data_IF_065241663029
#
_entry.id   IF_065241663029
#
_cell.length_a   1.000
_cell.length_b   1.000
_cell.length_c   1.000
_cell.angle_alpha   90.00
_cell.angle_beta   90.00
_cell.angle_gamma   90.00
#
_symmetry.space_group_name_H-M   'P 1'
#
loop_
_entity.id
_entity.type
_entity.pdbx_description
1 polymer ?
#
# COMPACT_ATOMS: atom_id res chain seq x y z
N UNK A 1 13.82 27.95 49.04
CA UNK A 1 13.86 26.78 48.60
C UNK A 1 12.19 26.10 48.32
N UNK A 2 11.85 26.74 47.25
CA UNK A 2 10.53 26.23 46.45
C UNK A 2 9.90 27.26 45.31
N UNK A 3 11.07 27.56 44.16
CA UNK A 3 10.48 28.49 43.44
C UNK A 3 11.04 27.95 41.82
N UNK A 4 11.48 27.26 41.32
CA UNK A 4 12.53 25.89 40.51
C UNK A 4 11.69 24.89 40.08
N UNK A 5 10.79 24.71 40.48
CA UNK A 5 10.02 23.63 39.68
C UNK A 5 8.82 23.67 38.76
N UNK A 6 8.19 24.90 38.70
CA UNK A 6 6.87 25.37 38.03
C UNK A 6 7.28 25.57 36.97
N UNK A 7 8.56 25.87 36.22
CA UNK A 7 8.66 26.29 34.85
C UNK A 7 9.30 24.86 33.99
N UNK A 8 8.38 23.69 34.20
CA UNK A 8 9.12 22.39 33.47
C UNK A 8 7.60 21.89 33.02
N UNK A 9 6.55 22.35 33.63
CA UNK A 9 5.46 21.69 33.12
C UNK A 9 4.38 22.19 32.57
N UNK A 10 4.85 23.36 31.56
CA UNK A 10 4.02 24.06 30.51
C UNK A 10 4.23 24.03 29.62
N UNK A 11 5.81 23.22 28.77
CA UNK A 11 6.20 23.13 27.98
C UNK A 11 5.42 22.12 27.44
N UNK A 12 5.04 20.82 27.75
CA UNK A 12 4.23 19.37 27.20
C UNK A 12 2.96 19.61 27.08
N UNK A 13 2.06 20.23 27.20
CA UNK A 13 1.04 20.43 26.75
C UNK A 13 0.57 21.25 25.03
N UNK A 14 1.92 21.89 24.62
CA UNK A 14 1.57 22.25 23.05
C UNK A 14 2.12 21.45 22.08
N UNK A 15 2.90 20.30 22.49
CA UNK A 15 2.25 19.46 21.13
C UNK A 15 1.41 18.48 20.63
N UNK A 16 0.00 18.68 21.46
CA UNK A 16 -0.70 17.65 21.06
C UNK A 16 -1.80 18.29 20.32
N UNK A 17 -1.70 19.36 20.26
CA UNK A 17 -2.81 20.34 19.25
C UNK A 17 -2.79 20.45 17.73
N UNK A 18 -1.59 20.09 16.86
CA UNK A 18 -1.63 19.73 15.31
C UNK A 18 -2.10 18.66 15.10
N UNK A 19 -3.32 18.37 15.54
CA UNK A 19 -3.74 17.23 14.77
C UNK A 19 -4.33 18.27 13.91
N UNK A 20 -3.90 18.79 12.50
CA UNK A 20 -4.13 19.51 11.05
C UNK A 20 -5.28 18.63 11.35
N UNK A 21 -6.16 18.92 10.99
CA UNK A 21 -7.74 18.87 10.24
C UNK A 21 -7.52 17.88 9.03
N UNK A 22 -7.44 16.71 9.17
CA UNK A 22 -6.66 15.95 7.81
C UNK A 22 -8.75 15.71 6.79
N UNK A 23 -8.32 16.86 6.11
CA UNK A 23 -9.20 16.82 4.78
C UNK A 23 -8.46 16.30 3.24
N UNK A 24 -9.55 15.77 3.10
CA UNK A 24 -9.31 15.43 0.90
C UNK A 24 -8.66 16.51 0.52
N UNK A 25 -7.44 16.95 0.05
CA UNK A 25 -7.41 17.80 -0.46
C UNK A 25 -7.73 17.81 -2.20
N UNK A 26 -8.86 18.39 -2.02
CA UNK A 26 -9.43 18.88 -3.53
C UNK A 26 -9.02 19.79 -4.08
N UNK A 27 -8.27 18.73 -5.63
CA UNK A 27 -7.76 20.21 -6.79
C UNK A 27 -9.08 20.44 -7.67
N UNK A 28 -8.57 21.78 -7.67
CA UNK A 28 -9.66 22.31 -8.89
C UNK A 28 -8.96 22.64 -10.45
N UNK A 29 -8.15 22.47 -10.31
CA UNK A 29 -7.46 22.43 -11.93
C UNK A 29 -7.28 21.01 -12.33
N UNK A 30 -7.88 20.56 -13.58
CA UNK A 30 -8.31 19.55 -13.99
C UNK A 30 -7.11 18.62 -14.58
N UNK A 31 -6.54 19.56 -15.64
CA UNK A 31 -5.67 19.44 -16.62
C UNK A 31 -4.14 19.18 -15.29
N UNK A 32 -4.14 19.66 -14.44
CA UNK A 32 -3.10 19.05 -13.93
C UNK A 32 -3.10 17.94 -13.00
N UNK A 33 -4.28 17.75 -12.49
CA UNK A 33 -4.42 16.65 -11.69
C UNK A 33 -4.36 15.53 -12.68
N UNK A 34 -5.11 15.55 -13.72
CA UNK A 34 -4.72 14.52 -14.86
C UNK A 34 -3.51 14.36 -14.96
N UNK A 35 -2.69 15.44 -15.35
CA UNK A 35 -1.12 14.73 -15.84
C UNK A 35 -0.41 14.12 -14.55
N UNK A 36 -1.01 14.26 -13.01
CA UNK A 36 -0.53 13.88 -12.05
C UNK A 36 -1.00 12.66 -11.70
N UNK A 37 -2.60 12.34 -12.29
CA UNK A 37 -2.62 10.45 -12.19
C UNK A 37 -1.76 9.97 -13.48
N UNK A 38 -1.72 10.57 -14.81
CA UNK A 38 -0.60 9.80 -15.42
C UNK A 38 0.73 8.94 -15.39
N UNK A 39 1.28 10.48 -14.55
CA UNK A 39 2.75 10.21 -14.06
C UNK A 39 2.78 9.68 -12.85
N UNK A 40 2.05 9.55 -11.49
CA UNK A 40 2.12 8.31 -10.79
C UNK A 40 1.01 7.26 -11.12
N UNK A 41 0.53 6.65 -11.86
CA UNK A 41 -0.37 6.19 -12.92
C UNK A 41 -1.71 5.19 -11.85
N UNK A 42 -1.81 6.77 -10.83
CA UNK A 42 -3.19 6.66 -10.01
C UNK A 42 -4.58 6.74 -10.53
N UNK A 43 -5.94 6.28 -10.22
CA UNK A 43 -6.95 6.74 -10.67
C UNK A 43 -7.55 8.31 -10.10
N UNK A 44 -8.32 8.54 -10.94
CA UNK A 44 -9.33 9.73 -10.43
C UNK A 44 -10.37 9.87 -10.04
N UNK A 45 -10.13 10.52 -8.68
CA UNK A 45 -11.62 10.64 -7.88
C UNK A 45 -12.01 12.12 -8.50
N UNK A 46 -12.97 12.13 -8.77
CA UNK A 46 -14.35 13.47 -9.24
C UNK A 46 -15.39 13.57 -8.09
N UNK A 47 -15.59 14.72 -7.11
CA UNK A 47 -16.76 15.05 -6.88
C UNK A 47 -17.31 16.15 -7.19
N UNK A 48 -18.15 16.25 -7.65
CA UNK A 48 -19.54 17.07 -8.83
C UNK A 48 -19.70 17.62 -8.02
N UNK A 49 -20.28 18.85 -8.09
CA UNK A 49 -20.96 19.68 -7.30
C UNK A 49 -21.78 20.22 -8.11
N UNK A 50 -23.16 20.42 -7.95
CA UNK A 50 -24.48 21.10 -8.63
C UNK A 50 -24.32 22.84 -8.26
N UNK A 51 -25.21 22.90 -8.56
CA UNK A 51 -25.41 24.86 -7.91
C UNK A 51 -26.11 25.07 -6.46
N UNK A 52 -25.37 25.74 -5.73
CA UNK A 52 -25.68 26.23 -4.33
C UNK A 52 -27.46 25.56 -4.11
N UNK A 53 -28.47 26.06 -4.78
CA UNK A 53 -29.81 26.12 -4.96
C UNK A 53 -30.26 24.50 -5.22
N UNK A 54 -29.59 23.82 -5.81
CA UNK A 54 -29.93 22.39 -5.90
C UNK A 54 -29.33 21.31 -4.84
N UNK A 55 -28.63 22.07 -3.65
CA UNK A 55 -28.04 21.29 -2.95
C UNK A 55 -28.43 20.95 -1.33
N UNK A 56 -28.95 20.07 -1.20
CA UNK A 56 -29.38 19.42 0.32
C UNK A 56 -28.17 19.92 1.44
N UNK A 57 -28.48 20.77 2.39
CA UNK A 57 -27.58 21.02 3.81
C UNK A 57 -27.46 20.36 4.42
N UNK A 58 -28.15 19.21 4.68
CA UNK A 58 -28.25 18.30 5.63
C UNK A 58 -27.25 17.21 5.14
N UNK A 59 -27.98 16.68 3.49
CA UNK A 59 -26.52 15.58 2.66
C UNK A 59 -25.17 16.43 2.99
N UNK A 60 -25.12 17.71 2.16
CA UNK A 60 -23.74 18.39 2.27
C UNK A 60 -22.87 18.38 3.41
N UNK A 61 -23.60 18.57 4.74
CA UNK A 61 -22.92 18.31 6.27
C UNK A 61 -22.52 16.75 6.05
N UNK A 62 -23.30 15.73 6.27
CA UNK A 62 -23.29 14.61 6.13
C UNK A 62 -22.33 14.14 5.02
N UNK A 63 -22.01 14.71 3.90
CA UNK A 63 -20.69 14.06 2.97
C UNK A 63 -19.72 14.33 3.70
N UNK A 64 -19.40 15.77 3.93
CA UNK A 64 -18.41 16.78 4.75
C UNK A 64 -17.48 15.97 5.85
N UNK A 65 -18.98 15.16 7.02
CA UNK A 65 -18.43 14.24 7.70
C UNK A 65 -17.70 13.06 7.63
N UNK A 66 -18.23 12.41 6.26
CA UNK A 66 -17.65 11.11 5.75
C UNK A 66 -16.42 11.61 5.01
N UNK A 67 -16.19 12.73 4.37
CA UNK A 67 -14.71 13.16 3.77
C UNK A 67 -13.57 12.86 5.11
N UNK A 68 -14.27 13.30 6.30
CA UNK A 68 -13.10 13.25 7.78
C UNK A 68 -13.36 11.71 8.57
N UNK A 69 -13.63 11.35 7.95
CA UNK A 69 -13.66 9.67 8.29
C UNK A 69 -12.27 9.06 8.12
N UNK A 70 -11.79 8.30 9.02
CA UNK A 70 -9.81 8.27 8.79
C UNK A 70 -9.64 6.99 7.38
N UNK A 71 -10.97 6.22 7.43
CA UNK A 71 -10.64 5.27 6.52
C UNK A 71 -10.68 5.95 5.19
N UNK A 72 -11.63 6.95 4.77
CA UNK A 72 -12.22 7.35 3.74
C UNK A 72 -10.74 8.28 3.62
N UNK A 73 -10.31 8.95 4.63
CA UNK A 73 -8.72 9.88 4.21
C UNK A 73 -7.89 9.25 3.91
N UNK A 74 -7.25 7.95 4.64
CA UNK A 74 -6.93 7.09 3.93
C UNK A 74 -6.88 6.58 2.65
N UNK A 75 -7.80 6.07 2.24
CA UNK A 75 -7.95 5.87 0.67
C UNK A 75 -8.04 6.70 -0.21
N UNK A 76 -8.17 7.93 0.17
CA UNK A 76 -8.18 9.09 -0.45
C UNK A 76 -6.88 9.47 -1.28
N UNK A 77 -5.81 8.75 -0.48
CA UNK A 77 -4.34 8.82 -0.88
C UNK A 77 -4.26 8.10 -2.39
N UNK A 78 -5.11 7.32 -2.65
CA UNK A 78 -4.87 6.48 -3.69
C UNK A 78 -5.61 6.93 -4.92
N UNK A 79 -5.94 8.28 -4.61
CA UNK A 79 -6.79 8.82 -5.73
C UNK A 79 -6.07 10.10 -6.11
N UNK A 80 -6.01 10.61 -7.48
CA UNK A 80 -5.98 12.07 -7.47
C UNK A 80 -7.17 12.72 -7.50
N UNK A 81 -7.74 13.79 -6.14
CA UNK A 81 -8.89 14.05 -6.05
C UNK A 81 -9.23 15.86 -6.22
N UNK A 82 -10.94 15.61 -7.47
CA UNK A 82 -10.28 16.98 -8.17
C UNK A 82 -11.90 17.15 -8.02
N UNK A 83 -11.84 18.73 -7.48
CA UNK A 83 -13.73 19.06 -7.28
C UNK A 83 -14.05 19.39 -8.24
N UNK A 84 -15.19 19.09 -8.81
CA UNK A 84 -15.57 19.87 -10.30
C UNK A 84 -16.81 20.87 -9.83
N UNK A 85 -17.50 21.61 -10.00
CA UNK A 85 -18.25 22.30 -10.34
C UNK A 85 -19.31 22.37 -11.94
N UNK A 86 -20.40 22.03 -11.37
CA UNK A 86 -21.21 21.67 -12.78
C UNK A 86 -21.44 22.79 -13.63
N UNK A 87 -21.47 24.20 -13.36
CA UNK A 87 -21.62 25.49 -13.62
C UNK A 87 -19.83 25.68 -14.58
N UNK A 88 -18.70 25.51 -14.22
CA UNK A 88 -17.86 26.02 -14.40
C UNK A 88 -17.26 24.91 -15.29
N UNK A 89 -17.46 23.60 -15.47
CA UNK A 89 -16.61 22.25 -15.59
C UNK A 89 -17.64 21.49 -16.94
N UNK A 90 -18.33 22.36 -17.19
CA UNK A 90 -19.23 21.63 -17.93
C UNK A 90 -18.45 20.72 -19.38
N UNK A 91 -17.60 21.72 -20.07
CA UNK A 91 -17.20 20.81 -21.35
C UNK A 91 -16.28 19.80 -21.09
N UNK A 92 -15.33 19.66 -19.52
CA UNK A 92 -14.81 18.77 -18.86
C UNK A 92 -15.63 17.52 -18.44
N UNK A 93 -16.87 17.94 -17.63
CA UNK A 93 -18.12 16.65 -17.67
C UNK A 93 -18.70 15.81 -18.76
N UNK A 94 -18.85 16.93 -20.43
CA UNK A 94 -18.81 15.63 -21.34
C UNK A 94 -17.83 15.23 -21.94
N UNK A 95 -16.41 15.53 -21.42
CA UNK A 95 -15.51 15.01 -22.24
C UNK A 95 -15.00 13.65 -21.36
N UNK A 96 -15.20 13.47 -19.70
CA UNK A 96 -15.12 12.74 -18.71
C UNK A 96 -16.35 11.40 -19.56
N UNK A 97 -17.38 11.89 -20.12
CA UNK A 97 -18.97 11.59 -20.19
C UNK A 97 -19.28 11.29 -18.83
N UNK A 98 -19.32 12.16 -18.30
CA UNK A 98 -19.99 12.40 -16.57
C UNK A 98 -21.30 12.95 -16.98
N UNK A 99 -22.29 12.31 -16.64
CA UNK A 99 -23.99 13.17 -17.03
C UNK A 99 -23.60 14.64 -16.37
N UNK A 100 -23.82 15.36 -17.26
CA UNK A 100 -24.71 16.99 -16.40
C UNK A 100 -25.53 17.13 -15.79
N UNK A 101 -25.85 15.98 -15.20
CA UNK A 101 -27.26 15.87 -13.96
C UNK A 101 -26.56 15.52 -12.64
N UNK A 102 -25.47 14.94 -12.93
CA UNK A 102 -24.41 14.70 -11.64
C UNK A 102 -24.19 16.43 -10.18
N UNK A 103 -24.52 15.95 -9.19
CA UNK A 103 -24.78 16.96 -8.02
C UNK A 103 -25.03 16.03 -6.65
N UNK A 104 -23.88 16.45 -6.34
CA UNK A 104 -23.05 15.72 -4.87
C UNK A 104 -23.04 14.15 -4.69
N UNK A 105 -21.87 13.96 -6.53
CA UNK A 105 -21.92 12.36 -6.65
C UNK A 105 -20.44 13.06 -6.87
N UNK A 106 -19.59 11.18 -6.56
CA UNK A 106 -18.50 10.79 -6.56
C UNK A 106 -18.56 10.24 -8.19
N UNK A 107 -17.65 10.34 -9.14
CA UNK A 107 -17.62 9.87 -10.34
C UNK A 107 -15.92 9.01 -9.78
N UNK A 108 -14.98 7.72 -10.26
CA UNK A 108 -14.14 7.52 -10.57
C UNK A 108 -13.68 7.23 -11.86
N UNK A 109 -12.71 7.71 -12.36
CA UNK A 109 -12.13 7.35 -13.67
C UNK A 109 -10.64 7.02 -13.59
N UNK A 110 -10.35 6.44 -14.92
CA UNK A 110 -8.90 6.37 -15.00
C UNK A 110 -7.82 6.80 -15.54
N UNK A 111 -6.57 7.71 -15.32
CA UNK A 111 -5.98 8.55 -16.54
C UNK A 111 -6.52 9.16 -17.48
N UNK A 112 -6.72 8.00 -18.40
CA UNK A 112 -7.51 8.77 -19.87
C UNK A 112 -8.88 8.77 -19.91
N UNK A 113 -9.52 9.22 -18.74
CA UNK A 113 -11.08 9.56 -18.53
C UNK A 113 -11.63 8.21 -18.95
N UNK A 114 -11.83 7.24 -18.53
CA UNK A 114 -12.48 6.07 -18.82
C UNK A 114 -12.98 6.24 -17.57
N UNK A 115 -14.39 6.43 -17.35
CA UNK A 115 -15.42 5.98 -16.28
C UNK A 115 -15.09 4.53 -15.80
N UNK A 116 -14.55 4.11 -14.33
CA UNK A 116 -14.44 2.72 -13.60
C UNK A 116 -16.07 2.83 -12.99
N UNK A 117 -16.51 3.66 -12.44
CA UNK A 117 -17.54 3.57 -11.60
C UNK A 117 -17.99 4.71 -11.05
N UNK A 118 -19.46 4.97 -10.44
CA UNK A 118 -19.98 5.99 -9.35
C UNK A 118 -20.36 5.78 -8.45
N UNK A 119 -20.99 6.73 -7.63
CA UNK A 119 -21.24 6.76 -6.03
C UNK A 119 -22.85 7.52 -6.27
N UNK A 120 -23.61 7.45 -6.17
CA UNK A 120 -24.67 8.48 -5.11
C UNK A 120 -24.74 9.15 -4.31
N UNK A 121 -25.53 10.35 -4.15
CA UNK A 121 -24.91 11.10 -3.58
C UNK A 121 -25.09 10.90 -1.87
N UNK A 122 -26.33 10.31 -1.54
CA UNK A 122 -26.51 9.19 -0.60
C UNK A 122 -25.22 8.27 0.02
N UNK A 123 -24.78 7.47 -0.76
CA UNK A 123 -23.77 6.84 -0.56
C UNK A 123 -22.29 7.89 -0.41
N UNK A 124 -22.13 8.57 -1.11
CA UNK A 124 -21.02 9.54 -0.36
C UNK A 124 -21.02 9.61 1.01
N UNK A 125 -22.28 10.06 1.45
CA UNK A 125 -22.65 10.61 2.28
C UNK A 125 -22.29 9.68 4.01
N UNK A 126 -22.17 8.54 3.46
CA UNK A 126 -22.16 7.24 4.33
C UNK A 126 -20.55 6.81 4.58
N UNK A 127 -19.87 6.78 5.66
CA UNK A 127 -18.33 7.08 5.49
C UNK A 127 -18.15 5.16 5.12
N UNK A 128 -18.67 4.46 5.88
CA UNK A 128 -18.50 2.99 5.44
C UNK A 128 -18.94 2.88 3.80
N UNK A 129 -19.48 2.92 3.12
CA UNK A 129 -19.92 3.04 1.40
C UNK A 129 -19.57 3.51 0.66
N UNK A 130 -19.09 4.95 1.09
CA UNK A 130 -17.77 5.52 0.38
C UNK A 130 -16.42 4.84 0.52
N UNK A 131 -15.95 4.52 1.29
CA UNK A 131 -14.58 3.84 1.59
C UNK A 131 -14.66 2.34 1.18
N UNK A 132 -16.46 1.63 0.68
CA UNK A 132 -16.10 0.03 0.45
C UNK A 132 -16.07 0.59 -1.06
N UNK A 133 -16.68 1.23 -1.73
CA UNK A 133 -17.10 1.75 -2.82
C UNK A 133 -15.03 1.90 -3.50
N UNK A 134 -14.80 3.08 -2.82
CA UNK A 134 -12.96 3.45 -3.08
C UNK A 134 -12.20 2.21 -2.93
N UNK A 135 -12.34 1.46 -1.84
CA UNK A 135 -11.81 0.07 -2.47
C UNK A 135 -11.32 -1.12 -3.28
N UNK A 136 -13.05 -0.94 -3.44
CA UNK A 136 -13.57 -1.87 -5.16
C UNK A 136 -13.50 -1.27 -6.05
N UNK A 137 -13.35 -0.06 -6.48
CA UNK A 137 -13.05 0.96 -7.50
C UNK A 137 -11.16 0.65 -7.72
N UNK A 138 -10.85 0.78 -6.86
CA UNK A 138 -8.94 1.12 -6.83
C UNK A 138 -8.48 -0.55 -6.93
N UNK A 139 -9.37 -1.68 -6.44
CA UNK A 139 -8.94 -2.85 -6.53
C UNK A 139 -9.74 -3.16 -8.43
N UNK A 140 -10.78 -2.60 -8.83
CA UNK A 140 -10.81 -2.79 -10.27
C UNK A 140 -9.57 -2.02 -11.15
N UNK A 141 -9.10 -1.12 -10.88
CA UNK A 141 -8.49 -0.32 -11.15
C UNK A 141 -6.83 -0.97 -11.31
N UNK A 142 -6.32 -1.63 -10.13
CA UNK A 142 -5.15 -2.22 -10.48
C UNK A 142 -5.11 -3.41 -11.15
N UNK A 143 -6.25 -4.07 -10.93
CA UNK A 143 -6.24 -5.64 -11.78
C UNK A 143 -6.19 -5.05 -13.21
N UNK A 144 -7.34 -4.14 -14.10
CA UNK A 144 -7.27 -3.94 -15.41
C UNK A 144 -5.85 -3.26 -15.82
N UNK A 145 -5.32 -2.38 -15.07
CA UNK A 145 -3.85 -1.63 -14.96
C UNK A 145 -3.08 -2.85 -15.91
N UNK A 146 -3.09 -4.18 -14.70
CA UNK A 146 -1.82 -5.04 -14.51
C UNK A 146 -2.38 -5.85 -15.90
N UNK A 147 -3.44 -6.48 -16.26
CA UNK A 147 -3.89 -7.08 -17.03
C UNK A 147 -3.46 -6.64 -18.53
N UNK A 148 -3.85 -5.15 -18.44
CA UNK A 148 -3.52 -4.68 -20.10
C UNK A 148 -2.68 -3.75 -20.23
N UNK A 149 -1.77 -3.51 -19.39
CA UNK A 149 -0.37 -2.86 -19.70
C UNK A 149 0.68 -3.62 -18.73
N UNK A 150 0.72 -4.11 -17.94
CA UNK A 150 1.88 -4.34 -17.25
C UNK A 150 2.58 -6.00 -17.19
N UNK A 151 0.99 -6.86 -17.41
CA UNK A 151 1.46 -8.51 -17.47
C UNK A 151 1.69 -8.48 -18.30
N UNK A 152 1.71 -7.83 -20.02
CA UNK A 152 2.04 -8.47 -21.38
C UNK A 152 3.54 -8.15 -21.63
N UNK A 153 3.89 -7.01 -21.07
CA UNK A 153 5.50 -6.75 -20.69
C UNK A 153 6.00 -7.60 -19.64
N UNK A 154 5.24 -7.82 -19.10
CA UNK A 154 6.19 -9.00 -17.85
C UNK A 154 6.42 -10.49 -18.44
N UNK A 155 5.85 -10.60 -19.67
CA UNK A 155 5.12 -12.02 -19.86
C UNK A 155 6.40 -12.12 -21.41
N UNK A 156 6.16 -11.12 -22.28
CA UNK A 156 7.81 -11.13 -22.83
C UNK A 156 8.93 -11.56 -22.35
N UNK A 157 9.43 -12.40 -23.12
CA UNK A 157 11.09 -13.21 -22.87
C UNK A 157 12.04 -11.95 -23.03
N UNK A 158 11.86 -11.21 -24.17
CA UNK A 158 12.91 -10.37 -24.44
C UNK A 158 12.60 -8.81 -23.81
N UNK A 159 11.70 -8.55 -22.80
CA UNK A 159 11.16 -7.47 -22.34
C UNK A 159 12.31 -5.88 -21.95
N UNK A 160 11.95 -4.95 -22.86
CA UNK A 160 12.75 -4.24 -22.62
C UNK A 160 12.96 -3.71 -20.89
N UNK A 161 14.18 -3.58 -20.38
CA UNK A 161 14.64 -3.73 -18.55
C UNK A 161 14.22 -2.38 -18.77
N UNK A 162 14.12 -1.67 -18.96
CA UNK A 162 13.22 0.04 -18.42
C UNK A 162 12.07 -0.39 -18.38
N UNK A 163 11.07 -1.04 -19.22
CA UNK A 163 9.55 -0.89 -19.30
C UNK A 163 9.45 -2.19 -18.48
N UNK A 164 10.19 -3.05 -17.53
CA UNK A 164 9.93 -3.71 -16.83
C UNK A 164 9.96 -3.25 -15.46
N UNK A 165 11.69 -2.46 -15.03
CA UNK A 165 11.52 -1.67 -14.36
C UNK A 165 10.25 -0.75 -13.86
N UNK A 166 9.38 -0.09 -14.92
CA UNK A 166 8.76 1.09 -14.69
C UNK A 166 6.70 -0.22 -14.45
N UNK A 167 6.99 -1.06 -14.80
CA UNK A 167 6.07 -2.17 -14.39
C UNK A 167 6.24 -2.41 -12.90
N UNK A 168 7.37 -3.04 -12.40
CA UNK A 168 7.63 -3.34 -11.22
C UNK A 168 7.43 -2.29 -10.42
N UNK A 169 7.57 -0.77 -10.39
CA UNK A 169 7.62 0.40 -10.12
C UNK A 169 6.30 0.13 -9.78
N UNK A 170 5.40 0.47 -10.68
CA UNK A 170 3.56 0.46 -10.62
C UNK A 170 3.20 -0.86 -9.94
N UNK A 171 4.04 -1.74 -10.01
CA UNK A 171 2.82 -2.97 -9.09
C UNK A 171 3.10 -2.85 -7.25
N UNK A 172 4.54 -2.12 -7.23
CA UNK A 172 4.90 -1.73 -5.88
C UNK A 172 4.12 -0.61 -5.77
N UNK A 173 4.46 0.04 -6.16
CA UNK A 173 3.41 1.26 -5.47
C UNK A 173 2.08 1.55 -5.26
N UNK A 174 1.23 1.34 -6.19
CA UNK A 174 -0.15 0.12 -6.59
C UNK A 174 -0.56 -0.70 -5.63
N UNK A 175 0.72 -1.60 -5.26
CA UNK A 175 0.26 -2.99 -4.31
C UNK A 175 -0.81 -3.81 -5.12
N UNK A 176 0.01 -4.41 -6.70
CA UNK A 176 -0.76 -5.14 -7.20
C UNK A 176 -0.58 -6.48 -6.72
N UNK A 177 -1.06 -7.46 -5.65
CA UNK A 177 -1.11 -8.14 -5.23
C UNK A 177 -1.17 -9.48 -6.26
N UNK A 178 -2.27 -9.63 -7.52
CA UNK A 178 -2.32 -10.55 -8.41
C UNK A 178 -1.15 -10.48 -9.08
N UNK A 179 0.03 -9.32 -8.95
CA UNK A 179 1.25 -10.04 -9.84
C UNK A 179 2.20 -10.71 -9.42
N UNK A 180 1.72 -11.47 -8.53
CA UNK A 180 3.05 -12.70 -8.18
C UNK A 180 3.43 -13.51 -8.46
N UNK A 181 2.57 -14.15 -9.21
CA UNK A 181 2.65 -15.43 -10.28
C UNK A 181 3.41 -14.88 -11.63
N UNK A 182 3.44 -13.89 -11.85
CA UNK A 182 4.45 -13.22 -12.91
C UNK A 182 5.29 -12.88 -12.51
N UNK A 183 5.83 -12.23 -11.22
CA UNK A 183 6.97 -11.97 -10.29
C UNK A 183 7.69 -12.68 -10.53
N UNK A 184 7.22 -13.50 -9.93
CA UNK A 184 7.57 -15.57 -9.87
C UNK A 184 8.25 -15.63 -10.70
N UNK A 185 7.61 -15.84 -11.91
CA UNK A 185 7.69 -16.06 -13.23
C UNK A 185 9.33 -15.56 -13.50
N UNK A 186 9.32 -14.16 -13.51
CA UNK A 186 10.31 -13.59 -14.10
C UNK A 186 11.59 -13.78 -13.55
N UNK A 187 11.37 -14.22 -12.15
CA UNK A 187 13.18 -14.42 -11.09
C UNK A 187 13.21 -15.70 -11.70
N UNK A 188 12.32 -16.73 -12.72
CA UNK A 188 13.15 -17.88 -13.15
C UNK A 188 14.07 -17.66 -14.57
N UNK A 189 14.03 -16.12 -15.27
CA UNK A 189 14.19 -16.34 -15.77
C UNK A 189 15.92 -16.19 -16.00
N UNK A 190 16.81 -17.31 -17.12
CA UNK A 190 18.04 -17.08 -16.57
C UNK A 190 18.62 -15.67 -17.58
N UNK A 191 18.17 -15.39 -18.83
CA UNK A 191 18.93 -14.09 -19.12
C UNK A 191 18.36 -12.57 -18.33
N UNK A 192 17.82 -12.46 -17.46
CA UNK A 192 17.06 -11.69 -16.86
C UNK A 192 18.32 -10.80 -16.41
N UNK A 193 18.11 -9.24 -16.80
CA UNK A 193 19.22 -8.18 -16.26
C UNK A 193 19.17 -7.65 -14.79
N UNK A 194 20.21 -7.76 -14.44
CA UNK A 194 21.02 -8.08 -12.68
C UNK A 194 19.78 -7.40 -12.43
N UNK A 195 19.62 -6.13 -12.38
CA UNK A 195 18.60 -4.39 -11.72
C UNK A 195 17.44 -4.98 -12.08
N UNK A 196 16.61 -5.75 -13.23
CA UNK A 196 15.42 -6.22 -12.65
C UNK A 196 15.09 -7.49 -11.88
N UNK A 197 15.91 -7.71 -12.06
CA UNK A 197 16.16 -9.52 -11.16
C UNK A 197 16.10 -8.18 -9.80
N UNK A 198 17.37 -8.17 -9.17
CA UNK A 198 17.43 -7.08 -7.88
C UNK A 198 15.99 -6.66 -7.40
N UNK A 199 14.79 -6.01 -8.33
CA UNK A 199 14.05 -4.95 -8.38
C UNK A 199 13.08 -5.74 -8.00
N UNK A 200 12.94 -6.83 -8.98
CA UNK A 200 11.51 -8.03 -8.54
C UNK A 200 11.75 -8.07 -6.93
N UNK A 201 12.56 -8.81 -6.40
CA UNK A 201 12.78 -9.37 -5.21
C UNK A 201 12.49 -8.16 -4.26
N UNK A 202 12.64 -6.83 -4.56
CA UNK A 202 12.42 -6.40 -3.37
C UNK A 202 10.69 -5.69 -3.95
N UNK A 203 10.02 -6.04 -4.65
CA UNK A 203 8.75 -5.82 -5.28
C UNK A 203 8.08 -7.02 -4.53
N UNK A 204 8.91 -8.46 -4.60
CA UNK A 204 8.17 -9.42 -3.60
C UNK A 204 7.80 -9.24 -2.22
N UNK A 205 9.40 -8.42 -1.37
CA UNK A 205 9.30 -8.73 -0.65
C UNK A 205 8.17 -7.11 -0.23
N UNK A 206 7.98 -5.96 -0.53
CA UNK A 206 7.13 -5.22 -0.54
C UNK A 206 5.69 -5.59 -0.53
N UNK A 207 5.08 -6.44 -1.34
CA UNK A 207 3.98 -7.26 -1.80
C UNK A 207 3.59 -8.33 -0.12
N UNK A 208 4.61 -9.03 0.18
CA UNK A 208 4.80 -9.85 1.28
C UNK A 208 3.88 -10.70 1.79
N UNK A 209 3.23 -11.65 0.16
CA UNK A 209 2.13 -12.19 -0.08
C UNK A 209 2.76 -13.77 0.27
N UNK A 210 1.98 -14.63 0.89
CA UNK A 210 2.27 -16.02 1.09
C UNK A 210 3.65 -16.72 -0.19
N UNK A 211 3.36 -16.64 -1.31
CA UNK A 211 3.85 -16.88 -2.72
C UNK A 211 5.04 -16.14 -3.00
N UNK A 212 5.35 -14.49 -2.67
CA UNK A 212 6.20 -13.76 -2.85
C UNK A 212 7.14 -14.28 -1.56
N UNK A 213 6.87 -14.46 -0.30
CA UNK A 213 7.76 -14.90 0.48
C UNK A 213 8.31 -16.01 0.99
N UNK A 214 7.43 -17.09 0.07
CA UNK A 214 8.10 -18.52 0.17
C UNK A 214 8.99 -18.46 -1.06
N UNK A 215 8.72 -17.81 -2.22
CA UNK A 215 9.76 -17.93 -3.52
C UNK A 215 11.46 -16.91 -2.79
N UNK A 216 11.41 -15.89 -2.45
CA UNK A 216 12.17 -15.03 -1.31
C UNK A 216 12.99 -16.23 -0.54
N UNK A 217 12.25 -17.03 0.26
CA UNK A 217 12.82 -17.59 1.09
C UNK A 217 13.79 -18.95 0.65
N UNK A 218 13.33 -19.46 -0.87
CA UNK A 218 13.40 -20.72 -1.86
C UNK A 218 15.18 -20.05 -2.11
N UNK A 219 15.10 -18.65 -3.05
CA UNK A 219 16.18 -18.18 -3.31
C UNK A 219 17.05 -18.23 -2.55
N UNK A 220 16.79 -17.43 -1.00
CA UNK A 220 17.76 -17.28 -0.14
C UNK A 220 18.61 -18.21 0.22
N UNK A 221 17.65 -19.87 0.62
CA UNK A 221 18.34 -20.85 0.74
C UNK A 221 19.16 -21.12 0.46
N UNK A 222 18.73 -21.04 -1.65
CA UNK A 222 19.85 -21.37 -2.66
C UNK A 222 20.65 -20.03 -2.79
N UNK A 223 21.38 -19.73 -1.63
CA UNK A 223 22.38 -18.68 -1.66
C UNK A 223 22.41 -17.40 -2.38
N UNK A 224 21.48 -16.92 -2.80
CA UNK A 224 21.26 -15.64 -3.48
C UNK A 224 20.96 -14.58 -2.68
N UNK A 225 21.97 -14.10 -2.35
CA UNK A 225 22.21 -12.68 -1.02
C UNK A 225 21.42 -11.78 -1.41
N UNK A 226 21.10 -11.01 -2.33
CA UNK A 226 19.99 -10.39 -2.62
C UNK A 226 18.27 -9.89 -2.34
N UNK A 227 18.28 -12.00 -2.45
CA UNK A 227 16.86 -12.43 -2.12
C UNK A 227 17.11 -12.19 -0.44
N UNK A 228 17.79 -12.72 0.05
CA UNK A 228 18.27 -12.76 1.56
C UNK A 228 17.97 -11.14 2.14
N UNK A 229 18.63 -10.31 1.43
CA UNK A 229 18.55 -8.97 1.75
C UNK A 229 17.04 -8.41 1.70
N UNK A 230 16.27 -8.77 0.31
CA UNK A 230 14.84 -8.42 0.18
C UNK A 230 13.75 -9.34 1.26
N UNK A 231 14.08 -10.30 1.66
CA UNK A 231 13.51 -11.14 2.87
C UNK A 231 13.92 -10.36 3.78
N UNK A 232 14.68 -9.49 4.69
CA UNK A 232 14.68 -9.16 5.43
C UNK A 232 14.19 -7.72 5.44
N UNK A 233 13.50 -7.07 4.41
CA UNK A 233 12.53 -6.16 4.10
C UNK A 233 10.82 -6.39 4.10
N UNK A 234 10.76 -7.23 4.18
CA UNK A 234 9.40 -7.94 4.20
C UNK A 234 7.96 -7.13 5.31
N UNK A 235 7.59 -7.01 5.16
CA UNK A 235 6.08 -6.55 6.14
C UNK A 235 6.20 -7.65 7.45
N UNK A 236 5.85 -6.82 8.69
CA UNK A 236 5.40 -7.64 9.82
C UNK A 236 4.71 -8.78 9.88
N UNK A 237 3.35 -8.69 8.84
CA UNK A 237 2.49 -9.88 7.86
C UNK A 237 3.30 -10.55 7.54
N UNK A 238 3.81 -10.37 6.17
CA UNK A 238 4.84 -11.08 5.78
C UNK A 238 6.18 -12.23 7.01
N UNK A 239 6.11 -11.34 7.63
CA UNK A 239 7.26 -11.91 8.84
C UNK A 239 6.70 -13.34 10.17
N UNK A 240 5.13 -13.01 10.00
CA UNK A 240 4.55 -13.84 10.19
C UNK A 240 4.45 -15.12 9.65
N UNK A 241 4.07 -15.02 8.35
CA UNK A 241 4.24 -16.45 7.32
C UNK A 241 5.80 -16.64 7.04
N UNK A 242 6.82 -16.72 7.53
CA UNK A 242 7.97 -17.12 7.86
C UNK A 242 8.15 -17.31 8.98
N UNK A 243 7.44 -17.25 9.84
CA UNK A 243 7.48 -18.38 11.27
C UNK A 243 6.90 -19.61 11.19
N UNK A 244 6.31 -20.33 10.07
CA UNK A 244 6.16 -21.89 10.28
C UNK A 244 7.39 -22.10 9.75
N UNK A 245 8.48 -21.39 9.01
CA UNK A 245 9.60 -21.95 8.64
C UNK A 245 11.03 -22.28 9.48
N UNK A 246 10.75 -21.45 11.48
CA UNK A 246 11.35 -21.78 12.29
C UNK A 246 12.18 -23.25 12.86
N UNK A 247 10.69 -23.38 12.38
CA UNK A 247 10.62 -24.86 13.08
C UNK A 247 11.10 -26.34 12.12
N UNK A 248 11.60 -25.44 11.29
CA UNK A 248 12.74 -26.46 9.83
C UNK A 248 13.53 -27.17 10.72
N UNK A 249 14.14 -28.52 10.68
CA UNK A 249 15.26 -28.80 11.10
C UNK A 249 16.47 -28.94 10.57
N UNK A 250 16.73 -27.90 9.88
CA UNK A 250 17.92 -27.71 8.69
C UNK A 250 18.19 -26.56 9.60
N UNK A 251 19.47 -26.23 10.14
CA UNK A 251 20.06 -25.18 10.96
C UNK A 251 19.99 -23.67 10.13
N UNK A 252 20.80 -23.96 9.21
CA UNK A 252 20.88 -22.90 8.27
C UNK A 252 19.32 -22.41 7.60
N UNK A 253 18.96 -23.10 7.36
CA UNK A 253 17.29 -22.28 6.92
C UNK A 253 16.72 -21.69 7.99
N UNK A 254 16.97 -22.40 8.97
CA UNK A 254 16.19 -21.72 10.41
C UNK A 254 16.97 -20.20 10.47
N UNK A 255 18.30 -19.85 10.52
CA UNK A 255 18.83 -19.24 10.83
C UNK A 255 18.35 -18.11 9.43
N UNK A 256 18.33 -18.24 8.28
CA UNK A 256 17.84 -17.12 7.25
C UNK A 256 16.41 -16.74 7.59
N UNK A 257 15.55 -17.64 8.25
CA UNK A 257 14.34 -17.31 8.47
C UNK A 257 14.16 -16.53 10.04
N UNK A 258 15.20 -16.60 10.79
CA UNK A 258 15.24 -16.06 12.03
C UNK A 258 16.38 -14.87 11.62
N UNK A 259 16.98 -14.68 11.04
CA UNK A 259 17.30 -13.09 10.59
C UNK A 259 16.37 -12.13 9.84
N UNK A 260 15.53 -12.81 8.63
CA UNK A 260 14.61 -11.55 8.06
C UNK A 260 13.21 -11.63 9.19
N UNK A 261 12.86 -12.27 10.14
CA UNK A 261 11.84 -12.22 11.10
C UNK A 261 12.26 -10.75 12.10
N UNK A 262 13.64 -11.37 12.24
CA UNK A 262 14.24 -9.78 12.93
C UNK A 262 14.21 -8.45 12.31
N UNK A 263 14.56 -8.74 11.03
CA UNK A 263 14.63 -7.25 10.97
C UNK A 263 13.39 -7.09 10.46
N UNK A 264 12.64 -7.47 9.33
CA UNK A 264 11.29 -7.46 9.15
C UNK A 264 10.25 -6.52 10.65
N UNK A 265 10.58 -7.04 11.66
CA UNK A 265 9.61 -6.65 13.48
C UNK A 265 10.67 -5.45 13.60
N UNK A 266 11.47 -5.09 13.38
CA UNK A 266 12.79 -4.05 14.05
C UNK A 266 13.57 -4.57 15.59
N UNK A 267 13.52 -6.08 15.61
CA UNK A 267 14.32 -6.66 16.83
C UNK A 267 15.25 -6.66 16.87
N UNK A 268 15.76 -5.62 17.63
CA UNK A 268 17.28 -5.37 18.32
C UNK A 268 18.13 -6.47 18.35
N UNK A 269 17.96 -6.86 19.11
CA UNK A 269 18.84 -7.86 20.00
C UNK A 269 19.11 -9.25 19.13
N UNK A 270 19.34 -8.94 17.89
CA UNK A 270 19.21 -10.55 17.01
C UNK A 270 20.17 -11.27 17.92
N UNK A 271 20.30 -12.70 18.06
CA UNK A 271 21.51 -13.94 18.16
C UNK A 271 22.61 -13.60 16.66
N UNK A 272 23.97 -13.68 17.41
CA UNK A 272 24.67 -13.83 15.77
C UNK A 272 24.84 -15.21 15.41
N UNK A 273 25.11 -15.30 14.10
CA UNK A 273 25.60 -16.78 13.69
C UNK A 273 26.12 -17.93 14.50
N UNK A 274 27.30 -17.41 15.49
CA UNK A 274 28.51 -18.28 16.91
C UNK A 274 27.49 -18.81 17.43
N UNK A 275 26.48 -17.62 18.50
CA UNK A 275 25.65 -18.28 18.96
C UNK A 275 24.46 -19.66 18.37
N UNK A 276 24.03 -19.74 17.63
CA UNK A 276 23.73 -21.13 17.31
C UNK A 276 24.29 -21.93 17.01
N UNK A 277 25.67 -21.99 16.81
CA UNK A 277 26.63 -23.24 16.99
C UNK A 277 26.91 -23.72 18.61
N UNK A 278 27.06 -22.30 19.17
CA UNK A 278 27.07 -23.10 20.64
C UNK A 278 26.04 -22.68 21.48
N UNK A 279 25.02 -22.52 21.66
CA UNK A 279 24.01 -22.33 22.62
C UNK A 279 23.24 -24.03 22.38
N UNK A 280 22.71 -24.45 23.66
CA UNK A 280 21.81 -25.66 23.83
C UNK A 280 20.74 -24.99 23.05
N UNK A 281 20.38 -25.99 22.92
CA UNK A 281 18.96 -26.66 22.01
C UNK A 281 17.90 -26.08 23.01
N UNK A 282 17.45 -26.10 24.19
CA UNK A 282 16.48 -25.65 24.92
C UNK A 282 16.56 -24.17 24.97
N UNK A 283 17.55 -23.21 24.51
CA UNK A 283 18.16 -21.59 24.56
C UNK A 283 17.38 -21.45 23.07
N UNK A 284 18.38 -22.23 22.04
CA UNK A 284 17.76 -21.93 20.67
C UNK A 284 16.00 -22.05 20.61
N UNK A 285 15.08 -23.25 21.13
CA UNK A 285 14.20 -23.40 20.89
C UNK A 285 13.35 -22.44 21.62
N UNK A 286 14.04 -21.85 22.57
CA UNK A 286 13.42 -20.49 23.64
C UNK A 286 13.40 -18.74 22.96
N UNK A 287 14.36 -19.10 22.31
CA UNK A 287 14.62 -18.22 21.29
C UNK A 287 13.59 -17.70 20.12
N UNK A 288 13.67 -19.26 19.08
CA UNK A 288 12.92 -19.04 18.38
C UNK A 288 10.89 -18.79 18.22
N UNK A 289 10.55 -19.85 19.54
CA UNK A 289 9.61 -19.80 20.47
C UNK A 289 9.10 -17.63 20.21
N UNK A 290 9.76 -17.34 21.31
CA UNK A 290 10.18 -15.72 21.37
C UNK A 290 10.39 -15.24 20.34
N UNK A 291 10.58 -15.47 19.23
CA UNK A 291 10.33 -14.73 18.13
C UNK A 291 9.80 -14.91 17.12
N UNK A 292 8.78 -15.93 16.99
CA UNK A 292 7.77 -16.44 16.80
C UNK A 292 6.33 -15.52 17.09
N UNK A 293 6.75 -15.15 18.73
CA UNK A 293 5.77 -14.63 19.30
C UNK A 293 5.41 -13.29 19.04
N UNK A 294 6.96 -12.55 18.80
CA UNK A 294 7.02 -11.20 18.65
C UNK A 294 6.27 -11.04 16.76
N UNK A 295 6.43 -11.92 16.20
CA UNK A 295 6.19 -11.76 14.68
C UNK A 295 4.53 -11.31 15.03
N UNK A 296 4.15 -12.54 15.27
CA UNK A 296 2.56 -12.52 15.28
C UNK A 296 2.07 -11.03 15.84
N UNK A 297 2.59 -10.64 17.00
CA UNK A 297 2.27 -8.91 17.62
C UNK A 297 2.79 -8.08 16.81
N UNK A 298 4.01 -8.01 16.20
CA UNK A 298 3.93 -7.05 15.16
C UNK A 298 2.92 -7.24 14.03
N UNK A 299 2.90 -8.46 13.50
CA UNK A 299 1.53 -8.32 12.42
C UNK A 299 0.23 -7.93 12.72
N UNK A 300 -0.06 -8.28 13.69
CA UNK A 300 -1.35 -7.63 14.44
C UNK A 300 -1.65 -6.52 14.19
N UNK A 301 -0.16 -5.33 15.26
CA UNK A 301 -0.53 -3.95 15.04
C UNK A 301 -0.34 -3.52 13.82
N UNK A 302 0.44 -4.35 12.97
CA UNK A 302 0.71 -3.89 11.11
C UNK A 302 -0.42 -3.73 10.50
N UNK A 303 -1.67 -4.61 11.21
CA UNK A 303 -2.86 -4.99 10.40
C UNK A 303 -3.82 -3.83 10.64
N UNK A 304 -4.08 -3.58 12.05
CA UNK A 304 -4.81 -2.68 12.65
C UNK A 304 -4.51 -0.72 12.40
N UNK A 305 -3.54 -0.87 11.55
CA UNK A 305 -2.75 0.18 11.16
C UNK A 305 -2.92 0.18 9.42
N UNK A 306 -3.44 -0.89 8.59
CA UNK A 306 -2.65 -1.19 7.37
C UNK A 306 -3.87 -1.95 6.69
N UNK A 307 -4.83 -2.67 7.36
CA UNK A 307 -5.56 -3.25 6.51
C UNK A 307 -6.60 -3.64 6.85
N UNK A 308 -7.21 -2.15 7.55
CA UNK A 308 -8.82 -1.72 7.60
C UNK A 308 -9.52 -1.67 6.07
#
# INVERSE_FOLDING_TARGET
>A
MYRLVSMFLVAFCALQMAEAQQTIQWRTDVPAAVATAKNKSLPLMFYVLGKNEDRDNNLDNAQKKAFTDPKVLQLSRRFVTVRLSRSANRDVLQELRLPATMTQEIAFATPDGKVIDRISPSGVADPKTLADKMRMVFDSYRRDLFTREIQPELDKPDADPQRLLAGLGAIRDLNIVSADAALIRLTEREKLDNKVRFETYEVLAALSTKPAVEKLFELAKAEKPRAAEALGKITPAGAEILADKLVEDDGTVQIVAYDAICKACGIRERRATKWWERAENRLKLEELEKTKQAAKEAAERWRATYEE
#
